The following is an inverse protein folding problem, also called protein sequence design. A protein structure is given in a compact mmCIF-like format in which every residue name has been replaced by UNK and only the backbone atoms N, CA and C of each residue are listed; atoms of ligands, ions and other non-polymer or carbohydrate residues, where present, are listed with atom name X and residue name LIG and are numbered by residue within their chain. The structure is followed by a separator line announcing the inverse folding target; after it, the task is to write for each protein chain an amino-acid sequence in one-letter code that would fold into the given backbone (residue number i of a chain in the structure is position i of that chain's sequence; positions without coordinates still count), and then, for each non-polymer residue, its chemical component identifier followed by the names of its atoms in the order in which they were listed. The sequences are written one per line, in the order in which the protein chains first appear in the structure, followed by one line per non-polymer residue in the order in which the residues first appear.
data_IF_248041740656
#
_entry.id   IF_248041740656
#
_cell.length_a   1.000
_cell.length_b   1.000
_cell.length_c   1.000
_cell.angle_alpha   90.00
_cell.angle_beta   90.00
_cell.angle_gamma   90.00
#
_symmetry.space_group_name_H-M   'P 1'
#
loop_
_entity.id
_entity.type
_entity.pdbx_description
1 polymer ?
#
# COMPACT_ATOMS: atom_id res chain seq x y z
N UNK A 1 14.34 -4.61 1.87
CA UNK A 1 13.59 -4.85 3.25
C UNK A 1 13.22 -6.48 2.99
N UNK A 2 13.20 -7.39 3.98
CA UNK A 2 13.63 -8.70 4.02
C UNK A 2 12.10 -9.54 4.34
N UNK A 3 11.85 -10.29 3.16
CA UNK A 3 10.50 -11.31 3.30
C UNK A 3 10.86 -12.60 3.69
N UNK A 4 10.34 -13.15 4.51
CA UNK A 4 10.55 -14.21 5.57
C UNK A 4 9.45 -14.88 5.51
N UNK A 5 9.64 -15.88 4.87
CA UNK A 5 8.03 -17.05 4.88
C UNK A 5 8.55 -18.68 4.61
N UNK A 6 7.93 -19.34 5.09
CA UNK A 6 7.48 -20.56 4.97
C UNK A 6 7.39 -21.80 3.76
N UNK A 7 6.72 -20.79 3.40
CA UNK A 7 6.76 -21.43 1.61
C UNK A 7 6.56 -20.40 0.73
N UNK A 8 7.25 -20.79 -0.39
CA UNK A 8 7.50 -19.76 -1.77
C UNK A 8 6.47 -18.89 -2.68
N UNK A 9 5.05 -19.86 -2.71
CA UNK A 9 3.92 -19.49 -2.98
C UNK A 9 3.24 -18.14 -3.13
N UNK A 10 4.07 -17.33 -2.07
CA UNK A 10 3.51 -15.92 -1.89
C UNK A 10 4.55 -15.15 -2.24
N UNK A 11 5.71 -15.60 -2.33
CA UNK A 11 6.88 -14.41 -2.64
C UNK A 11 7.04 -13.61 -3.71
N UNK A 12 6.46 -14.02 -4.90
CA UNK A 12 6.13 -13.42 -6.32
C UNK A 12 4.95 -12.25 -5.68
N UNK A 13 4.02 -12.58 -5.16
CA UNK A 13 3.18 -11.65 -5.03
C UNK A 13 3.28 -10.56 -3.76
N UNK A 14 4.37 -11.20 -3.34
CA UNK A 14 4.92 -9.92 -1.79
C UNK A 14 5.88 -8.89 -2.71
N UNK A 15 6.69 -9.39 -3.71
CA UNK A 15 7.71 -8.47 -4.19
C UNK A 15 6.77 -8.00 -5.22
N UNK A 16 5.65 -8.35 -6.13
CA UNK A 16 5.06 -7.02 -7.13
C UNK A 16 4.18 -6.10 -6.00
N UNK A 17 3.79 -6.60 -5.14
CA UNK A 17 2.66 -5.55 -3.95
C UNK A 17 4.26 -4.81 -3.35
N UNK A 18 5.33 -5.05 -2.92
CA UNK A 18 6.18 -4.54 -2.89
C UNK A 18 6.76 -3.09 -3.66
N UNK A 19 7.09 -3.94 -5.06
CA UNK A 19 7.59 -2.65 -6.08
C UNK A 19 6.25 -1.57 -6.27
N UNK A 20 5.11 -2.12 -6.08
CA UNK A 20 3.96 -1.45 -6.65
C UNK A 20 3.99 -0.30 -5.46
N UNK A 21 3.71 -0.80 -4.36
CA UNK A 21 4.14 0.29 -3.15
C UNK A 21 4.98 1.34 -3.10
N UNK A 22 6.17 0.90 -3.20
CA UNK A 22 7.46 1.74 -3.96
C UNK A 22 7.34 2.57 -4.62
N UNK A 23 6.75 2.25 -6.18
CA UNK A 23 6.81 3.01 -7.32
C UNK A 23 5.90 4.33 -6.73
N UNK A 24 4.44 3.81 -6.09
CA UNK A 24 3.64 5.12 -5.97
C UNK A 24 4.28 6.33 -4.72
N UNK A 25 4.85 5.70 -3.59
CA UNK A 25 5.51 6.42 -2.73
C UNK A 25 6.81 7.15 -3.38
N UNK A 26 7.01 6.49 -4.15
CA UNK A 26 7.92 7.52 -5.39
C UNK A 26 7.88 8.74 -6.27
N UNK A 27 6.43 8.95 -6.15
CA UNK A 27 5.92 9.86 -7.68
C UNK A 27 5.75 10.81 -7.90
N UNK A 28 6.73 11.36 -7.30
CA UNK A 28 7.50 12.72 -7.26
C UNK A 28 8.69 12.90 -8.18
N UNK A 29 9.06 13.26 -8.98
CA UNK A 29 10.12 13.03 -9.61
C UNK A 29 11.28 14.15 -8.76
N UNK A 30 12.25 14.07 -8.86
CA UNK A 30 13.24 15.16 -7.66
C UNK A 30 13.49 16.67 -8.22
N UNK A 31 13.62 16.18 -10.25
CA UNK A 31 13.59 17.14 -10.74
C UNK A 31 12.88 18.35 -10.74
N UNK A 32 11.27 17.79 -10.92
CA UNK A 32 10.00 18.36 -11.11
C UNK A 32 9.72 19.03 -9.27
N UNK A 33 10.01 18.26 -8.19
CA UNK A 33 10.05 18.39 -7.42
C UNK A 33 10.68 19.98 -6.66
N UNK A 34 11.76 19.48 -7.08
CA UNK A 34 12.95 20.88 -7.30
C UNK A 34 12.50 22.36 -7.82
N UNK A 35 11.59 22.27 -9.22
CA UNK A 35 11.39 23.47 -10.12
C UNK A 35 9.89 23.66 -9.45
N UNK A 36 9.23 22.75 -8.83
CA UNK A 36 8.31 23.55 -7.30
C UNK A 36 8.62 24.41 -6.81
N UNK A 37 9.21 23.94 -6.19
CA UNK A 37 10.28 24.47 -4.45
C UNK A 37 10.41 25.94 -5.17
N UNK A 38 11.44 26.23 -6.26
CA UNK A 38 12.24 27.66 -6.79
C UNK A 38 10.91 28.02 -7.63
N UNK A 39 9.72 27.77 -7.79
CA UNK A 39 8.72 28.71 -8.48
C UNK A 39 8.20 29.13 -7.03
N UNK A 40 7.72 28.74 -5.73
CA UNK A 40 7.14 28.79 -4.88
C UNK A 40 8.01 29.80 -3.63
N UNK A 41 9.28 29.13 -4.06
CA UNK A 41 10.35 30.46 -3.12
C UNK A 41 10.37 31.89 -3.98
N UNK A 42 10.12 31.78 -5.50
CA UNK A 42 10.15 32.89 -5.86
C UNK A 42 8.71 33.81 -6.17
N UNK A 43 7.33 32.82 -5.84
CA UNK A 43 6.52 33.85 -5.06
C UNK A 43 6.37 34.09 -3.78
N UNK A 44 7.37 33.22 -2.85
CA UNK A 44 7.13 33.92 -1.49
C UNK A 44 8.33 35.14 -1.43
N UNK A 45 9.16 34.82 -1.68
CA UNK A 45 10.06 35.98 -2.05
C UNK A 45 9.37 37.72 -2.88
N UNK A 46 8.61 37.53 -3.91
CA UNK A 46 8.04 38.05 -4.47
C UNK A 46 7.01 38.69 -3.15
N UNK A 47 6.21 38.34 -2.56
CA UNK A 47 5.46 38.95 -1.44
C UNK A 47 4.08 38.55 -1.91
N UNK A 48 4.04 37.12 -3.09
CA UNK A 48 2.71 36.99 -3.81
C UNK A 48 2.10 35.37 -3.23
N UNK A 49 1.99 36.12 -1.81
CA UNK A 49 1.13 35.19 -0.70
C UNK A 49 0.12 34.72 -0.85
N UNK A 50 -1.01 35.42 -2.04
CA UNK A 50 -2.62 35.11 -2.00
C UNK A 50 -2.57 34.22 -3.27
N UNK A 51 -1.17 33.82 -4.09
CA UNK A 51 -1.21 33.29 -4.74
C UNK A 51 -1.03 31.67 -4.48
N UNK A 52 -0.36 31.51 -3.04
CA UNK A 52 -0.06 30.22 -2.51
C UNK A 52 -1.34 29.64 -1.80
N UNK A 53 -1.21 28.24 -2.66
CA UNK A 53 -2.42 27.73 -1.51
C UNK A 53 -1.98 26.72 -0.09
N UNK A 54 -2.29 26.11 0.32
CA UNK A 54 -2.27 25.97 1.94
C UNK A 54 -1.46 24.99 1.53
N UNK A 55 -1.61 23.75 0.65
CA UNK A 55 -0.83 22.65 0.35
C UNK A 55 0.59 23.05 -0.01
N UNK A 56 0.78 24.41 -0.83
CA UNK A 56 2.22 25.23 -1.45
C UNK A 56 3.01 25.58 -0.36
N UNK A 57 2.31 25.88 0.98
CA UNK A 57 2.74 26.58 2.25
C UNK A 57 3.79 25.64 2.54
N UNK A 58 2.75 24.07 3.38
CA UNK A 58 3.16 23.25 3.58
C UNK A 58 4.25 22.23 2.67
N UNK A 59 4.76 22.29 1.41
CA UNK A 59 5.45 21.96 0.77
C UNK A 59 6.64 22.93 0.99
N UNK A 60 6.37 24.17 0.98
CA UNK A 60 7.27 24.86 0.88
C UNK A 60 8.36 24.88 2.41
N UNK A 61 7.35 24.88 3.52
CA UNK A 61 7.91 24.62 4.68
C UNK A 61 8.73 23.27 4.36
N UNK A 62 8.41 22.24 3.94
CA UNK A 62 9.31 21.16 4.03
C UNK A 62 10.40 20.92 3.08
N UNK A 63 9.99 21.64 1.89
CA UNK A 63 11.55 21.86 1.05
C UNK A 63 12.36 22.48 1.16
N UNK A 64 11.70 23.73 1.94
CA UNK A 64 13.30 24.90 2.43
C UNK A 64 13.83 24.23 3.50
N UNK A 65 13.85 22.91 4.58
CA UNK A 65 14.33 22.21 4.84
C UNK A 65 15.75 21.54 4.44
N UNK A 66 14.78 20.68 3.53
CA UNK A 66 15.66 19.78 2.52
C UNK A 66 16.55 20.56 1.47
N UNK A 67 16.17 21.60 0.47
CA UNK A 67 17.20 22.30 -0.31
C UNK A 67 17.51 23.90 0.55
N UNK A 68 18.28 23.29 1.82
CA UNK A 68 19.00 24.37 2.80
C UNK A 68 20.28 24.58 2.50
N UNK A 69 20.59 23.88 1.42
CA UNK A 69 22.47 23.57 0.95
C UNK A 69 23.02 24.87 -0.03
N UNK A 70 24.29 25.27 -0.12
CA UNK A 70 24.80 26.14 -0.69
C UNK A 70 24.39 26.19 -2.12
N UNK A 71 24.82 24.50 -2.87
CA UNK A 71 24.52 24.38 -4.24
C UNK A 71 23.24 24.66 -4.20
N UNK A 72 22.29 24.22 -4.17
CA UNK A 72 20.96 24.85 -3.99
C UNK A 72 20.55 25.91 -4.25
N UNK A 73 21.40 26.84 -3.43
CA UNK A 73 20.95 28.01 -3.49
C UNK A 73 21.59 29.08 -4.75
N UNK A 74 22.97 28.27 -5.02
CA UNK A 74 23.61 29.04 -6.52
C UNK A 74 22.38 28.78 -7.57
N UNK A 75 22.24 27.11 -7.70
CA UNK A 75 21.31 27.41 -8.83
C UNK A 75 20.26 27.86 -9.20
N UNK A 76 19.23 28.49 -7.03
CA UNK A 76 18.10 29.27 -7.60
C UNK A 76 18.47 30.61 -8.24
N UNK A 77 19.62 30.86 -7.86
CA UNK A 77 20.01 32.27 -8.49
C UNK A 77 20.27 32.52 -9.61
N UNK A 78 20.66 31.59 -10.38
CA UNK A 78 21.24 31.48 -11.50
C UNK A 78 19.96 30.88 -12.35
N UNK A 79 19.25 30.47 -11.77
CA UNK A 79 17.54 30.29 -12.55
C UNK A 79 16.84 31.29 -12.68
N UNK A 80 16.88 31.92 -11.13
CA UNK A 80 15.73 33.38 -11.48
C UNK A 80 16.42 34.61 -12.28
N UNK A 81 18.28 34.67 -12.34
CA UNK A 81 18.56 34.99 -13.20
C UNK A 81 18.66 34.90 -14.95
N UNK A 82 17.97 33.81 -15.30
CA UNK A 82 17.55 33.27 -16.58
C UNK A 82 18.85 32.42 -16.98
N UNK A 83 20.01 32.44 -16.44
CA UNK A 83 21.20 31.95 -16.79
C UNK A 83 21.25 29.96 -16.91
N UNK A 84 20.05 29.47 -16.41
CA UNK A 84 19.55 28.14 -16.02
C UNK A 84 18.42 28.00 -17.03
N UNK A 85 17.99 27.07 -17.36
CA UNK A 85 16.69 27.27 -18.09
C UNK A 85 16.33 25.86 -16.79
N UNK A 86 14.34 25.96 -17.14
CA UNK A 86 13.78 25.05 -16.13
C UNK A 86 14.19 23.39 -16.51
N UNK A 87 14.35 23.14 -17.99
CA UNK A 87 14.55 22.10 -18.19
C UNK A 87 15.73 21.40 -17.45
N UNK A 88 17.39 22.27 -17.65
CA UNK A 88 18.39 21.90 -17.24
C UNK A 88 18.50 21.87 -15.34
N UNK A 89 17.48 22.69 -14.71
CA UNK A 89 17.16 22.43 -13.58
C UNK A 89 17.05 20.92 -13.08
N UNK A 90 15.51 20.97 -13.74
CA UNK A 90 15.24 19.50 -13.57
C UNK A 90 16.19 18.09 -13.80
N UNK A 91 16.87 17.87 -14.83
CA UNK A 91 18.14 17.21 -14.76
C UNK A 91 18.90 16.76 -14.03
N UNK A 92 19.66 18.57 -13.76
CA UNK A 92 20.38 18.45 -12.87
C UNK A 92 20.06 17.95 -11.24
N UNK A 93 19.23 18.12 -10.68
CA UNK A 93 18.46 17.65 -9.63
C UNK A 93 18.00 15.85 -9.96
N UNK A 94 17.72 15.29 -10.94
CA UNK A 94 17.35 14.38 -11.41
C UNK A 94 18.81 13.22 -10.96
N UNK A 95 19.79 14.12 -11.70
CA UNK A 95 21.25 13.33 -11.87
C UNK A 95 22.08 13.39 -10.18
N UNK A 96 21.74 14.61 -9.13
CA UNK A 96 21.74 14.51 -8.31
C UNK A 96 21.41 13.76 -7.07
N UNK A 97 20.06 13.32 -7.52
CA UNK A 97 19.11 12.41 -6.90
C UNK A 97 19.60 11.13 -6.33
N UNK A 98 19.86 10.60 -5.37
CA UNK A 98 20.54 9.41 -5.27
C UNK A 98 19.62 8.32 -6.24
N UNK A 99 20.28 7.59 -6.43
CA UNK A 99 19.62 6.66 -6.89
C UNK A 99 19.34 5.56 -5.87
N UNK A 100 17.83 5.51 -6.10
CA UNK A 100 17.05 4.62 -5.06
C UNK A 100 16.66 3.02 -5.06
N UNK A 101 18.39 2.29 -4.94
CA UNK A 101 18.08 0.91 -4.68
C UNK A 101 17.88 0.08 -3.83
N UNK A 102 16.16 0.36 -4.79
CA UNK A 102 15.47 -1.01 -3.41
C UNK A 102 16.02 -2.11 -3.65
N UNK A 103 16.67 -3.31 -2.45
CA UNK A 103 16.33 -4.14 -2.55
C UNK A 103 15.10 -4.45 -1.87
N UNK A 104 14.59 -5.82 -2.58
CA UNK A 104 13.94 -6.74 -2.15
C UNK A 104 14.32 -8.27 -1.72
N UNK A 105 14.48 -8.62 -0.41
CA UNK A 105 15.25 -10.27 -0.59
C UNK A 105 14.15 -11.15 0.20
N UNK A 106 14.22 -12.06 0.09
CA UNK A 106 13.18 -13.00 0.48
C UNK A 106 14.03 -14.32 1.09
N UNK A 107 13.91 -14.90 2.00
CA UNK A 107 14.36 -15.95 3.10
C UNK A 107 13.02 -17.22 3.31
N UNK A 108 13.80 -18.39 2.82
CA UNK A 108 12.92 -18.92 2.99
C UNK A 108 13.17 -20.01 4.32
N UNK A 109 12.54 -19.44 5.76
CA UNK A 109 12.52 -20.32 6.94
C UNK A 109 11.80 -21.74 7.02
N UNK A 110 12.95 -22.85 6.89
CA UNK A 110 12.40 -24.32 7.45
C UNK A 110 11.67 -24.49 8.99
N UNK A 111 10.52 -23.45 9.27
CA UNK A 111 10.49 -23.04 10.35
C UNK A 111 8.76 -24.44 10.64
N UNK A 112 9.71 -25.60 10.92
CA UNK A 112 8.86 -26.69 11.51
C UNK A 112 7.33 -26.83 10.10
N UNK A 113 7.24 -27.38 8.97
CA UNK A 113 6.51 -27.33 7.40
C UNK A 113 5.12 -28.13 8.69
N UNK A 114 5.28 -28.65 9.55
CA UNK A 114 4.64 -29.70 10.51
C UNK A 114 3.05 -28.53 11.05
N UNK A 115 3.62 -27.00 11.53
CA UNK A 115 2.90 -26.52 12.24
C UNK A 115 1.27 -25.93 11.71
N UNK A 116 2.11 -25.70 10.51
CA UNK A 116 0.90 -24.86 9.76
C UNK A 116 0.31 -25.37 8.28
N UNK A 117 0.72 -27.10 8.17
CA UNK A 117 -0.08 -27.89 7.47
C UNK A 117 -1.29 -27.56 7.86
N UNK A 118 -2.44 -27.30 7.20
CA UNK A 118 -3.90 -27.31 7.09
C UNK A 118 -3.74 -29.17 7.23
N UNK A 119 -4.14 -29.46 8.09
CA UNK A 119 -4.25 -31.39 8.09
C UNK A 119 -5.53 -30.93 7.35
N UNK A 120 -5.07 -31.20 6.01
CA UNK A 120 -6.10 -32.19 4.93
C UNK A 120 -6.43 -33.06 5.55
N UNK A 121 -7.15 -33.86 6.37
CA UNK A 121 -7.86 -34.52 6.77
C UNK A 121 -8.48 -35.64 5.30
N UNK A 122 -7.27 -36.40 5.19
CA UNK A 122 -7.48 -37.27 3.96
C UNK A 122 -9.25 -37.80 3.99
N UNK A 123 -9.65 -37.07 2.59
CA UNK A 123 -11.16 -37.59 2.44
C UNK A 123 -10.98 -38.89 2.41
N UNK A 124 -11.12 -39.38 3.28
CA UNK A 124 -11.65 -41.07 3.05
C UNK A 124 -12.96 -40.90 2.23
N UNK A 125 -12.87 -41.48 1.17
CA UNK A 125 -13.99 -41.57 0.37
C UNK A 125 -15.07 -42.33 0.55
N UNK A 126 -15.78 -41.49 0.88
CA UNK A 126 -17.52 -41.95 1.09
C UNK A 126 -18.14 -41.86 0.12
N UNK A 127 -18.04 -43.30 -0.58
CA UNK A 127 -18.83 -43.89 -0.96
C UNK A 127 -19.88 -44.37 0.03
N UNK A 128 -20.95 -44.04 0.15
CA UNK A 128 -22.27 -44.37 0.33
C UNK A 128 -23.36 -42.85 0.52
N UNK A 129 -24.34 -42.94 -0.17
CA UNK A 129 -25.10 -41.64 0.44
C UNK A 129 -26.20 -43.19 1.20
N UNK A 130 -26.10 -42.76 2.23
CA UNK A 130 -27.19 -43.19 3.44
C UNK A 130 -27.95 -42.07 3.61
N UNK A 131 -29.30 -42.26 3.17
CA UNK A 131 -30.51 -41.22 3.94
C UNK A 131 -30.29 -41.47 5.26
N UNK A 132 -30.50 -40.22 5.86
CA UNK A 132 -30.24 -39.99 7.45
C UNK A 132 -32.04 -39.75 7.49
N UNK A 133 -32.98 -40.92 7.83
CA UNK A 133 -34.08 -40.75 7.88
C UNK A 133 -34.04 -40.74 9.59
N UNK A 134 -33.87 -39.69 10.20
CA UNK A 134 -34.20 -39.12 11.71
C UNK A 134 -34.20 -37.94 12.12
N UNK A 135 -35.14 -37.63 12.11
CA UNK A 135 -35.70 -36.45 12.48
C UNK A 135 -35.02 -35.94 14.06
N UNK A 136 -34.09 -34.60 13.79
CA UNK A 136 -33.36 -34.58 14.95
C UNK A 136 -34.15 -33.67 15.46
N UNK A 137 -34.51 -34.19 17.25
CA UNK A 137 -35.48 -33.90 18.36
C UNK A 137 -34.60 -32.38 18.97
N UNK A 138 -35.02 -31.42 18.76
CA UNK A 138 -34.87 -29.82 19.59
C UNK A 138 -34.64 -30.36 20.50
N UNK A 139 -33.11 -29.66 21.04
CA UNK A 139 -32.98 -29.76 22.18
C UNK A 139 -32.96 -27.83 22.55
N UNK A 140 -33.82 -26.89 22.25
CA UNK A 140 -34.00 -26.10 22.58
C UNK A 140 -34.99 -25.62 23.62
N UNK A 141 -34.58 -25.30 24.68
CA UNK A 141 -35.88 -25.18 26.17
C UNK A 141 -36.79 -24.15 25.61
N UNK A 142 -37.87 -24.12 26.02
CA UNK A 142 -39.05 -23.44 25.29
C UNK A 142 -39.17 -21.90 25.38
N UNK A 143 -38.34 -21.17 25.93
CA UNK A 143 -38.29 -19.56 25.21
C UNK A 143 -37.63 -19.06 24.06
N UNK A 144 -36.99 -20.46 23.50
CA UNK A 144 -36.13 -20.19 21.87
C UNK A 144 -36.90 -20.94 21.07
N UNK A 145 -37.87 -22.00 21.45
CA UNK A 145 -38.64 -23.04 20.36
C UNK A 145 -39.42 -22.07 19.52
N UNK A 146 -40.24 -20.90 19.51
CA UNK A 146 -40.36 -19.82 18.44
C UNK A 146 -39.91 -19.25 17.01
N UNK A 147 -38.48 -19.44 17.63
CA UNK A 147 -37.51 -18.69 16.71
C UNK A 147 -36.98 -19.92 16.01
N UNK A 148 -36.48 -20.61 16.59
CA UNK A 148 -35.99 -22.44 15.47
C UNK A 148 -36.93 -23.44 15.71
N UNK A 149 -38.15 -23.33 16.62
CA UNK A 149 -38.61 -24.88 15.89
C UNK A 149 -39.19 -24.68 14.75
N UNK A 150 -38.92 -25.83 13.63
CA UNK A 150 -39.60 -26.22 13.12
C UNK A 150 -40.95 -26.03 12.50
N UNK A 151 -41.87 -24.75 12.42
CA UNK A 151 -43.10 -25.37 12.54
C UNK A 151 -43.46 -26.16 10.77
N UNK A 152 -43.82 -27.52 11.03
CA UNK A 152 -44.70 -28.26 10.21
C UNK A 152 -46.11 -27.69 9.78
N UNK A 153 -45.75 -26.79 9.09
CA UNK A 153 -47.01 -26.56 7.95
C UNK A 153 -47.32 -27.67 7.06
N UNK A 154 -47.79 -28.51 7.74
CA UNK A 154 -48.75 -29.90 7.19
C UNK A 154 -50.12 -28.65 6.22
N UNK A 155 -49.53 -28.75 4.86
CA UNK A 155 -50.65 -28.78 3.91
C UNK A 155 -51.32 -29.60 3.98
N UNK A 156 -52.99 -29.17 4.37
CA UNK A 156 -54.46 -29.13 3.94
C UNK A 156 -54.51 -28.97 2.65
N UNK A 157 -54.33 -29.65 1.66
CA UNK A 157 -55.10 -29.76 0.41
C UNK A 157 -56.48 -30.85 0.52
N UNK A 158 -57.42 -30.02 0.10
CA UNK A 158 -58.64 -30.71 -0.25
C UNK A 158 -59.60 -31.79 0.72
#
# INVERSE_FOLDING_TARGET
MVYIATRSTHLESARNLFLTMMHRASNSDPGDEALRYFTLRKLWEAKQYGKLSQDDLEFLNRATKQFNDAPSEIRYYEWVQGRVSSDMVRAQFRDLAPKQEVSFCTELVDGQTALFEPKVSSRVARSAVTKVTQSLRSTFGRPFQPVFGAVDRQGREK
#
